data_IF_067055179044
#
_entry.id   IF_067055179044
#
_cell.length_a   1.000
_cell.length_b   1.000
_cell.length_c   1.000
_cell.angle_alpha   90.00
_cell.angle_beta   90.00
_cell.angle_gamma   90.00
#
_symmetry.space_group_name_H-M   'P 1'
#
loop_
_entity.id
_entity.type
_entity.pdbx_description
1 polymer ?
#
# COMPACT_ATOMS: atom_id res chain seq x y z
N UNK A 1 13.51 -37.90 2.15
CA UNK A 1 13.36 -36.95 2.18
C UNK A 1 11.80 -36.59 2.11
N UNK A 2 10.87 -36.35 3.50
CA UNK A 2 9.18 -36.38 2.97
C UNK A 2 8.66 -35.36 2.07
N UNK A 3 7.76 -35.76 1.01
CA UNK A 3 7.00 -35.12 0.32
C UNK A 3 6.56 -33.44 1.16
N UNK A 4 6.51 -33.46 2.47
CA UNK A 4 6.38 -32.44 3.04
C UNK A 4 7.72 -31.31 3.27
N UNK A 5 9.04 -32.09 3.08
CA UNK A 5 9.95 -31.26 3.38
C UNK A 5 10.32 -30.52 1.85
N UNK A 6 9.87 -31.26 0.53
CA UNK A 6 10.37 -30.77 -0.57
C UNK A 6 9.46 -29.61 -0.76
N UNK A 7 8.24 -29.74 -0.38
CA UNK A 7 6.69 -28.96 -0.27
C UNK A 7 7.79 -26.95 0.30
N UNK A 8 7.73 -27.65 1.59
CA UNK A 8 8.95 -26.62 1.95
C UNK A 8 9.60 -25.61 1.16
N UNK A 9 10.51 -26.67 0.96
CA UNK A 9 12.13 -25.45 0.33
C UNK A 9 11.66 -25.17 -0.99
N UNK A 10 10.52 -25.66 -1.94
CA UNK A 10 9.92 -25.04 -2.94
C UNK A 10 9.01 -23.96 -2.68
N UNK A 11 8.59 -23.36 -1.46
CA UNK A 11 7.58 -22.74 -1.39
C UNK A 11 8.62 -21.71 -0.91
N UNK A 12 9.62 -21.84 0.03
CA UNK A 12 10.77 -20.94 0.46
C UNK A 12 11.57 -20.73 -0.68
N UNK A 13 12.17 -21.13 -1.50
CA UNK A 13 12.59 -20.50 -2.78
C UNK A 13 11.61 -19.51 -3.61
N UNK A 14 10.38 -20.14 -3.51
CA UNK A 14 9.45 -18.96 -5.12
C UNK A 14 9.56 -17.47 -4.20
N UNK A 15 9.26 -17.90 -2.31
CA UNK A 15 9.03 -16.69 -2.09
C UNK A 15 10.18 -15.66 -1.83
N UNK A 16 11.47 -16.20 -2.06
CA UNK A 16 12.51 -15.84 -1.57
C UNK A 16 12.73 -14.68 -3.00
N UNK A 17 12.58 -15.96 -3.92
CA UNK A 17 12.84 -15.15 -5.46
C UNK A 17 11.68 -14.05 -5.83
N UNK A 18 10.84 -14.20 -5.70
CA UNK A 18 9.41 -13.16 -5.76
C UNK A 18 9.67 -11.87 -4.87
N UNK A 19 10.34 -12.04 -3.73
CA UNK A 19 10.53 -10.92 -2.81
C UNK A 19 11.39 -10.24 -3.56
N UNK A 20 12.99 -10.94 -3.87
CA UNK A 20 13.99 -10.15 -4.30
C UNK A 20 13.82 -9.11 -5.39
N UNK A 21 12.93 -10.13 -6.69
CA UNK A 21 12.40 -9.41 -7.85
C UNK A 21 11.51 -8.45 -7.16
N UNK A 22 10.46 -8.53 -6.34
CA UNK A 22 9.70 -7.63 -6.30
C UNK A 22 10.51 -6.34 -5.23
N UNK A 23 11.39 -6.44 -4.76
CA UNK A 23 12.07 -5.41 -4.19
C UNK A 23 13.29 -4.79 -5.22
N UNK A 24 13.71 -5.86 -6.07
CA UNK A 24 14.36 -5.22 -7.19
C UNK A 24 13.68 -4.18 -8.09
N UNK A 25 12.38 -4.34 -8.42
CA UNK A 25 11.34 -3.76 -9.72
C UNK A 25 10.88 -2.32 -8.49
N UNK A 26 10.57 -2.76 -7.16
CA UNK A 26 10.44 -1.62 -6.54
C UNK A 26 11.48 -0.14 -6.12
N UNK A 27 12.75 -0.96 -5.60
CA UNK A 27 14.32 -0.16 -5.81
C UNK A 27 14.33 0.65 -7.60
N UNK A 28 14.18 -0.21 -8.37
CA UNK A 28 14.10 0.76 -9.55
C UNK A 28 13.27 1.68 -9.69
N UNK A 29 11.87 1.36 -9.56
CA UNK A 29 10.95 2.59 -10.07
C UNK A 29 11.02 4.03 -8.75
N UNK A 30 11.54 3.53 -7.29
CA UNK A 30 12.29 4.66 -6.74
C UNK A 30 13.22 5.34 -7.62
N UNK A 31 14.55 4.37 -8.05
CA UNK A 31 15.92 5.11 -8.52
C UNK A 31 14.90 6.05 -9.72
N UNK A 32 14.08 5.80 -10.44
CA UNK A 32 13.30 6.67 -11.69
C UNK A 32 12.87 7.66 -11.14
N UNK A 33 11.65 7.75 -10.08
CA UNK A 33 11.43 8.39 -9.33
C UNK A 33 11.96 9.70 -8.99
N UNK A 34 13.24 9.52 -8.17
CA UNK A 34 14.58 10.30 -7.91
C UNK A 34 15.07 11.24 -8.78
N UNK A 35 15.52 9.78 -9.86
CA UNK A 35 16.07 11.07 -10.96
C UNK A 35 15.38 11.80 -11.67
N UNK A 36 13.90 11.83 -12.03
CA UNK A 36 12.86 12.72 -12.06
C UNK A 36 12.98 13.82 -11.53
N UNK A 37 13.24 13.79 -10.39
CA UNK A 37 12.79 14.73 -9.14
C UNK A 37 14.32 15.95 -9.35
N UNK A 38 15.70 15.20 -9.24
CA UNK A 38 16.21 15.57 -9.71
C UNK A 38 16.86 16.58 -11.07
N UNK A 39 15.98 16.63 -12.20
CA UNK A 39 15.69 17.23 -13.30
C UNK A 39 15.63 18.48 -13.32
N UNK A 40 14.80 18.66 -12.41
CA UNK A 40 14.14 20.33 -11.66
C UNK A 40 15.62 21.10 -11.32
N UNK A 41 15.35 22.43 -11.50
CA UNK A 41 16.08 23.35 -10.96
C UNK A 41 15.99 23.52 -9.15
N UNK A 42 17.50 23.52 -8.81
CA UNK A 42 17.76 23.83 -7.37
C UNK A 42 16.79 24.36 -6.77
N UNK A 43 15.90 24.09 -6.25
CA UNK A 43 15.49 25.16 -5.09
C UNK A 43 16.12 25.86 -3.68
N UNK A 44 16.11 27.31 -3.99
CA UNK A 44 16.73 28.09 -2.85
C UNK A 44 16.10 27.86 -1.36
N UNK A 45 17.10 27.49 -0.91
CA UNK A 45 17.26 26.70 0.89
C UNK A 45 15.83 27.55 1.58
N UNK A 46 16.01 28.82 1.47
CA UNK A 46 14.92 29.86 1.90
C UNK A 46 13.61 28.93 1.96
N UNK A 47 13.38 28.73 0.37
CA UNK A 47 11.88 28.17 0.22
C UNK A 47 11.41 27.03 0.73
N UNK A 48 13.10 26.03 1.85
CA UNK A 48 12.92 25.17 2.42
C UNK A 48 12.56 25.55 3.76
N UNK A 49 12.63 26.69 4.03
CA UNK A 49 12.29 27.09 5.85
C UNK A 49 11.01 27.22 5.82
N UNK A 50 10.54 27.04 7.11
CA UNK A 50 10.91 26.32 8.15
C UNK A 50 10.47 24.67 7.80
N UNK A 51 11.64 23.50 8.01
CA UNK A 51 11.14 22.53 7.31
C UNK A 51 10.16 21.79 8.69
N UNK A 52 10.08 21.88 9.79
CA UNK A 52 9.50 21.63 10.76
C UNK A 52 7.68 21.62 10.33
N UNK A 53 7.26 22.96 10.63
CA UNK A 53 5.96 23.16 10.07
C UNK A 53 5.65 22.54 9.32
N UNK A 54 6.30 22.43 7.65
CA UNK A 54 5.72 21.76 6.41
C UNK A 54 5.67 20.64 6.58
N UNK A 55 6.59 19.85 7.50
CA UNK A 55 6.82 18.66 7.67
C UNK A 55 5.49 17.81 8.39
N UNK A 56 4.92 18.84 9.26
CA UNK A 56 3.87 18.55 10.12
C UNK A 56 2.58 18.44 9.07
N UNK A 57 2.47 19.77 8.82
CA UNK A 57 1.69 19.87 7.40
C UNK A 57 1.51 18.92 6.68
N UNK A 58 2.43 18.38 6.37
CA UNK A 58 2.37 17.52 5.27
C UNK A 58 1.68 15.88 6.04
N UNK A 59 2.41 15.83 7.63
CA UNK A 59 2.01 14.63 7.88
C UNK A 59 0.60 14.75 8.18
N UNK A 60 0.15 15.81 9.16
CA UNK A 60 -1.56 16.49 8.75
C UNK A 60 -2.27 16.11 7.77
N UNK A 61 -1.31 16.50 6.96
CA UNK A 61 -2.66 16.32 5.44
C UNK A 61 -2.65 15.12 4.63
N UNK A 62 -1.21 14.34 4.95
CA UNK A 62 -1.47 12.80 4.49
C UNK A 62 -2.49 11.72 5.45
N UNK A 63 -1.98 12.15 7.20
CA UNK A 63 -2.95 11.31 7.91
C UNK A 63 -4.42 11.60 7.50
N UNK A 64 -4.64 13.31 8.05
CA UNK A 64 -6.27 13.92 7.90
C UNK A 64 -6.94 13.43 6.13
N UNK A 65 -5.84 13.05 5.75
CA UNK A 65 -6.35 13.34 3.66
C UNK A 65 -7.27 14.02 3.67
N UNK A 66 -6.62 15.46 3.97
CA UNK A 66 -7.83 16.59 3.53
C UNK A 66 -7.75 16.88 2.37
N UNK A 67 -7.13 16.30 1.05
CA UNK A 67 -6.96 16.34 -0.24
C UNK A 67 -8.69 15.88 -0.65
N UNK A 68 -8.72 15.14 -0.35
CA UNK A 68 -10.44 14.60 -0.38
C UNK A 68 -11.51 15.30 0.30
N UNK A 69 -11.70 16.53 0.24
CA UNK A 69 -12.53 17.00 0.62
C UNK A 69 -13.69 17.46 -0.63
N UNK A 70 -14.96 16.89 0.38
CA UNK A 70 -16.19 16.65 -0.42
C UNK A 70 -16.42 15.62 -0.87
N UNK A 71 -15.49 14.43 -0.35
CA UNK A 71 -15.44 13.26 -1.35
C UNK A 71 -16.18 12.35 0.36
N UNK A 72 -16.13 12.28 1.15
CA UNK A 72 -16.03 11.64 2.72
C UNK A 72 -16.25 10.43 2.16
N UNK A 73 -16.77 9.54 1.38
CA UNK A 73 -16.99 7.75 1.17
C UNK A 73 -15.54 7.87 1.13
N UNK A 74 -15.16 8.07 -0.49
CA UNK A 74 -13.39 7.90 -1.00
C UNK A 74 -12.75 7.92 0.37
N UNK A 75 -12.51 9.50 0.78
CA UNK A 75 -11.27 9.54 1.67
C UNK A 75 -11.60 8.41 3.11
N UNK A 76 -12.52 7.98 3.89
CA UNK A 76 -12.71 6.90 4.36
C UNK A 76 -12.31 5.59 3.47
N UNK A 77 -12.74 5.46 2.57
CA UNK A 77 -11.95 3.91 2.10
C UNK A 77 -10.49 3.81 2.07
N UNK A 78 -10.26 5.20 1.39
CA UNK A 78 -8.42 5.40 1.02
C UNK A 78 -8.11 5.42 2.61
N UNK A 79 -8.52 5.98 3.68
CA UNK A 79 -7.99 5.66 5.22
C UNK A 79 -8.15 4.59 5.59
N UNK A 80 -8.76 3.70 5.04
CA UNK A 80 -9.09 2.36 5.86
C UNK A 80 -8.02 1.58 5.55
N UNK A 81 -7.65 1.86 3.95
CA UNK A 81 -6.76 1.00 3.20
C UNK A 81 -5.26 1.40 3.66
N UNK A 82 -5.11 2.88 4.08
CA UNK A 82 -3.97 3.30 4.45
C UNK A 82 -3.40 2.97 5.93
N UNK A 83 -4.33 3.09 6.68
CA UNK A 83 -3.92 1.97 8.39
C UNK A 83 -4.01 0.69 8.18
N UNK A 84 -4.69 -0.22 7.31
CA UNK A 84 -5.12 -1.15 7.37
C UNK A 84 -3.40 -1.92 6.97
N UNK A 85 -2.41 -0.90 6.03
CA UNK A 85 -1.93 -1.57 5.39
C UNK A 85 -0.41 -2.02 6.29
N UNK A 86 -0.10 -1.19 7.69
CA UNK A 86 1.03 -1.35 8.00
C UNK A 86 0.62 -2.85 9.22
N UNK A 87 -0.74 -3.20 9.13
CA UNK A 87 -1.47 -4.36 9.98
C UNK A 87 -1.17 -5.22 9.08
N UNK A 88 -2.11 -5.51 7.89
CA UNK A 88 -1.52 -6.44 6.83
C UNK A 88 -0.15 -6.43 6.77
N UNK A 89 0.72 -5.74 6.56
CA UNK A 89 2.05 -5.88 6.62
C UNK A 89 2.92 -7.02 7.72
N UNK A 90 2.32 -6.76 8.87
CA UNK A 90 2.92 -7.61 9.70
C UNK A 90 2.62 -9.06 10.18
N UNK A 91 1.37 -9.54 9.29
CA UNK A 91 0.83 -10.22 9.38
C UNK A 91 1.66 -10.72 7.77
N UNK A 92 2.42 -10.41 7.05
CA UNK A 92 2.85 -10.67 5.75
C UNK A 92 4.53 -11.16 6.86
N UNK A 93 4.69 -10.25 7.74
CA UNK A 93 6.44 -11.02 8.10
C UNK A 93 5.59 -12.21 9.11
N UNK A 94 4.71 -12.41 9.53
CA UNK A 94 4.44 -13.31 9.91
C UNK A 94 4.32 -14.71 9.05
N UNK A 95 3.57 -14.34 7.88
CA UNK A 95 3.83 -15.99 6.54
C UNK A 95 5.25 -16.26 6.45
N UNK A 96 6.43 -14.42 6.10
CA UNK A 96 7.54 -15.11 5.92
C UNK A 96 8.12 -15.90 7.04
N UNK A 97 7.90 -15.85 7.98
CA UNK A 97 8.57 -16.70 9.50
C UNK A 97 7.93 -17.96 9.47
N UNK A 98 6.73 -18.12 8.85
CA UNK A 98 6.46 -19.84 9.09
C UNK A 98 7.11 -20.28 7.93
N UNK A 99 7.31 -19.73 6.62
CA UNK A 99 7.81 -20.18 5.31
C UNK A 99 9.22 -20.70 5.57
N UNK A 100 10.00 -19.74 6.44
CA UNK A 100 11.33 -19.51 5.93
C UNK A 100 12.10 -19.78 7.38
N UNK A 101 11.62 -20.38 8.60
CA UNK A 101 11.77 -20.30 9.76
C UNK A 101 11.45 -21.81 10.37
N UNK A 102 9.90 -21.37 10.39
CA UNK A 102 9.24 -23.01 11.14
C UNK A 102 8.13 -22.77 10.71
N UNK A 103 6.64 -23.50 10.75
CA UNK A 103 5.25 -23.71 10.60
C UNK A 103 4.22 -23.20 11.83
N UNK A 104 5.36 -22.84 12.94
CA UNK A 104 4.59 -22.28 13.89
C UNK A 104 4.97 -21.35 14.33
N UNK A 105 5.81 -20.25 13.64
CA UNK A 105 6.53 -19.40 14.22
C UNK A 105 5.51 -17.80 13.74
N UNK A 106 5.07 -17.41 15.19
CA UNK A 106 4.44 -15.93 15.22
C UNK A 106 5.02 -14.91 15.21
N UNK A 107 4.32 -13.98 15.68
CA UNK A 107 5.06 -12.53 15.88
C UNK A 107 5.08 -12.71 17.09
N UNK A 108 6.45 -11.66 17.64
CA UNK A 108 6.64 -11.41 19.00
C UNK A 108 5.44 -10.96 19.67
N UNK A 109 5.32 -11.55 20.91
CA UNK A 109 3.87 -10.62 21.60
C UNK A 109 1.97 -10.42 21.12
N UNK A 110 2.14 -9.96 19.49
CA UNK A 110 0.89 -10.24 18.84
C UNK A 110 0.47 -11.46 18.55
N UNK A 111 1.34 -12.20 18.48
CA UNK A 111 0.88 -13.37 17.51
C UNK A 111 -0.39 -14.67 18.39
N UNK A 112 0.25 -14.34 19.47
CA UNK A 112 -0.72 -15.27 20.14
C UNK A 112 -2.00 -14.77 21.04
N UNK A 113 -2.13 -13.36 20.67
CA UNK A 113 -3.25 -12.75 21.26
C UNK A 113 -4.59 -13.27 20.09
N UNK A 114 -5.64 -13.47 21.00
CA UNK A 114 -6.90 -14.12 20.26
C UNK A 114 -7.35 -12.72 19.48
N UNK A 115 -7.26 -11.61 20.20
CA UNK A 115 -7.74 -10.08 19.47
C UNK A 115 -6.70 -9.65 18.68
N UNK A 116 -5.84 -10.52 18.79
CA UNK A 116 -4.75 -10.02 17.31
C UNK A 116 -5.72 -10.40 16.55
N UNK A 117 -5.97 -11.61 16.17
CA UNK A 117 -6.40 -12.41 14.94
C UNK A 117 -7.67 -12.25 14.70
N UNK A 118 -8.36 -11.39 15.42
CA UNK A 118 -10.01 -10.79 15.18
C UNK A 118 -9.72 -9.59 14.30
N UNK A 119 -8.93 -8.39 14.75
CA UNK A 119 -8.58 -7.63 14.18
C UNK A 119 -8.22 -6.98 12.91
N UNK A 120 -6.75 -8.49 12.79
CA UNK A 120 -6.22 -8.62 11.28
C UNK A 120 -7.55 -9.11 10.21
N UNK A 121 -8.18 -10.10 10.84
CA UNK A 121 -9.50 -10.77 10.05
C UNK A 121 -10.28 -9.43 9.28
N UNK A 122 -11.09 -8.59 10.71
CA UNK A 122 -11.54 -7.39 10.07
C UNK A 122 -11.14 -6.32 9.39
N UNK A 123 -9.86 -6.15 9.48
CA UNK A 123 -9.04 -4.78 8.70
C UNK A 123 -8.87 -5.91 7.37
N UNK A 124 -8.54 -6.94 6.99
CA UNK A 124 -8.46 -7.78 5.61
C UNK A 124 -10.03 -7.20 5.27
N UNK A 125 -11.06 -7.87 5.55
CA UNK A 125 -12.53 -7.66 5.54
C UNK A 125 -12.81 -6.27 4.70
N UNK A 126 -12.66 -5.33 5.37
CA UNK A 126 -12.61 -3.91 5.73
C UNK A 126 -11.93 -3.08 4.47
N UNK A 127 -10.67 -3.62 4.24
CA UNK A 127 -9.66 -3.20 2.96
C UNK A 127 -10.14 -3.91 1.82
N UNK A 128 -10.51 -4.72 1.93
CA UNK A 128 -11.26 -5.73 0.37
C UNK A 128 -12.38 -4.86 0.19
N UNK A 129 -13.11 -4.69 1.08
CA UNK A 129 -14.33 -3.79 0.69
C UNK A 129 -14.31 -2.62 -0.09
N UNK A 130 -13.20 -1.79 0.97
CA UNK A 130 -12.59 0.11 0.11
C UNK A 130 -12.15 -0.44 -0.95
N UNK A 131 -11.21 -1.48 -0.97
CA UNK A 131 -10.76 -1.75 -2.99
C UNK A 131 -11.75 -1.57 -3.59
N UNK A 132 -12.28 -2.79 -3.27
CA UNK A 132 -13.91 -3.07 -4.52
C UNK A 132 -14.42 -1.45 -4.96
N UNK A 133 -14.87 -1.02 -3.58
CA UNK A 133 -15.37 0.23 -3.86
C UNK A 133 -14.64 1.41 -4.84
N UNK A 134 -14.01 1.59 -4.63
CA UNK A 134 -12.69 1.85 -5.31
C UNK A 134 -12.85 2.10 -6.77
N UNK A 135 -12.22 0.63 -7.09
CA UNK A 135 -12.50 -0.16 -8.11
C UNK A 135 -13.75 0.35 -8.89
N UNK A 136 -15.16 0.37 -7.57
CA UNK A 136 -16.06 0.23 -8.82
C UNK A 136 -16.69 1.85 -9.18
N UNK A 137 -15.70 2.41 -8.31
CA UNK A 137 -16.38 3.45 -8.42
C UNK A 137 -15.39 4.88 -9.64
N UNK A 138 -14.03 3.53 -9.85
CA UNK A 138 -13.49 4.33 -11.09
C UNK A 138 -13.80 3.66 -12.20
N UNK A 139 -14.47 2.38 -12.12
CA UNK A 139 -15.04 1.51 -13.53
C UNK A 139 -16.14 2.36 -14.03
N UNK A 140 -16.95 2.89 -12.92
CA UNK A 140 -18.58 4.25 -13.50
C UNK A 140 -18.17 5.14 -14.19
N UNK A 141 -16.88 6.06 -13.56
CA UNK A 141 -15.89 7.28 -14.14
C UNK A 141 -15.52 7.00 -15.99
N UNK A 142 -14.75 5.65 -15.75
CA UNK A 142 -14.63 5.23 -16.80
C UNK A 142 -15.64 5.16 -17.74
N UNK A 143 -16.75 4.76 -17.56
CA UNK A 143 -17.80 3.94 -18.86
C UNK A 143 -18.37 5.71 -18.82
N UNK A 144 -18.63 6.88 -18.17
CA UNK A 144 -19.28 7.47 -18.23
C UNK A 144 -18.28 8.52 -18.88
N UNK A 145 -17.00 8.77 -18.85
CA UNK A 145 -15.97 9.38 -19.65
C UNK A 145 -15.84 8.55 -21.25
N UNK A 146 -16.29 7.67 -21.43
CA UNK A 146 -16.36 6.98 -22.74
C UNK A 146 -17.52 6.74 -23.56
N UNK A 147 -18.57 7.88 -22.86
CA UNK A 147 -19.92 8.09 -23.25
C UNK A 147 -20.30 9.65 -23.41
N UNK A 148 -19.23 10.17 -22.89
CA UNK A 148 -19.00 11.69 -23.64
C UNK A 148 -18.79 12.10 -24.80
N UNK A 149 -19.65 12.47 -25.68
CA UNK A 149 -19.70 13.10 -26.69
C UNK A 149 -18.01 13.70 -26.98
N UNK A 150 -17.48 13.28 -28.10
CA UNK A 150 -15.84 14.02 -28.79
C UNK A 150 -16.27 15.49 -28.84
N UNK A 151 -15.38 16.64 -28.39
CA UNK A 151 -15.49 17.92 -27.93
C UNK A 151 -16.24 18.04 -29.40
N UNK A 152 -17.24 19.06 -29.03
CA UNK A 152 -18.03 20.12 -30.30
C UNK A 152 -16.70 20.95 -31.12
N UNK A 153 -16.76 20.44 -32.37
CA UNK A 153 -15.97 21.06 -33.39
C UNK A 153 -16.18 22.61 -33.33
N UNK A 154 -15.28 22.88 -32.87
CA UNK A 154 -15.83 24.93 -32.86
C UNK A 154 -15.19 25.38 -34.31
N UNK A 155 -16.91 25.34 -35.10
CA UNK A 155 -16.62 25.86 -36.43
C UNK A 155 -16.13 27.70 -35.92
#
# INVERSE_FOLDING_TARGET
>A
MTSLAIVRIVCAVVVTLTTVVGVAVFARACCTIVARMRVGRPVPRERLRPVGRRLVRMVAEVVGHTAFKGRPWIRAAHWLVMVSFPLLFLTLVTGYGQVLAHPAWELPWLGHQAWWAWIVELIAWLSTAGILHMIAIRRRKTRRGAAAPPFPETE
#
